data_IF_097007295614
#
_entry.id   IF_097007295614
#
_cell.length_a   1.000
_cell.length_b   1.000
_cell.length_c   1.000
_cell.angle_alpha   90.00
_cell.angle_beta   90.00
_cell.angle_gamma   90.00
#
_symmetry.space_group_name_H-M   'P 1'
#
loop_
_entity.id
_entity.type
_entity.pdbx_description
1 polymer ?
#
# COMPACT_ATOMS: atom_id res chain seq x y z
N UNK A 1 -4.42 30.27 -30.84
CA UNK A 1 -4.96 29.48 -29.88
C UNK A 1 -5.52 27.71 -30.38
N UNK A 2 -4.07 26.93 -29.56
CA UNK A 2 -3.89 25.79 -29.53
C UNK A 2 -4.79 24.99 -28.08
N UNK A 3 -5.72 24.79 -28.21
CA UNK A 3 -6.58 23.38 -27.19
C UNK A 3 -5.10 22.83 -26.97
N UNK A 4 -5.03 22.70 -25.41
CA UNK A 4 -4.40 21.69 -24.80
C UNK A 4 -5.20 20.81 -24.53
N UNK A 5 -5.80 19.48 -25.84
CA UNK A 5 -6.87 18.62 -25.34
C UNK A 5 -5.63 17.48 -24.42
N UNK A 6 -5.80 17.55 -23.18
CA UNK A 6 -5.06 16.65 -22.29
C UNK A 6 -6.19 15.13 -22.74
N UNK A 7 -5.58 14.36 -23.54
CA UNK A 7 -5.63 13.12 -23.90
C UNK A 7 -5.51 12.14 -22.72
N UNK A 8 -6.77 12.24 -22.13
CA UNK A 8 -6.42 11.09 -20.99
C UNK A 8 -6.06 9.66 -22.02
N UNK A 9 -5.33 9.52 -21.18
CA UNK A 9 -4.29 8.33 -21.94
C UNK A 9 -5.21 6.84 -21.70
N UNK A 10 -6.68 6.78 -21.96
CA UNK A 10 -7.32 5.62 -21.38
C UNK A 10 -6.44 4.30 -21.41
N UNK A 11 -6.86 3.85 -20.24
CA UNK A 11 -5.97 2.71 -19.84
C UNK A 11 -5.45 1.34 -20.78
N UNK A 12 -5.15 1.45 -21.77
CA UNK A 12 -4.97 0.45 -23.13
C UNK A 12 -3.80 -0.57 -22.30
N UNK A 13 -3.28 -0.46 -21.45
CA UNK A 13 -1.98 -1.96 -20.99
C UNK A 13 -2.11 -1.46 -18.97
N UNK A 14 -2.29 -0.31 -18.31
CA UNK A 14 -2.01 -0.79 -17.35
C UNK A 14 -2.69 -1.94 -16.46
N UNK A 15 -1.69 -2.08 -15.06
CA UNK A 15 -2.61 -2.89 -14.09
C UNK A 15 -3.76 -2.57 -13.80
N UNK A 16 -3.78 -1.00 -13.02
CA UNK A 16 -4.70 -0.42 -12.41
C UNK A 16 -5.33 0.11 -13.27
N UNK A 17 -7.08 -0.10 -13.24
CA UNK A 17 -7.84 0.75 -13.84
C UNK A 17 -8.35 1.74 -12.88
N UNK A 18 -9.21 2.76 -13.31
CA UNK A 18 -10.19 3.52 -12.36
C UNK A 18 -9.33 4.39 -11.18
N UNK A 19 -7.51 4.48 -11.22
CA UNK A 19 -7.42 5.08 -10.60
C UNK A 19 -7.91 6.67 -9.78
N UNK A 20 -7.71 7.14 -10.79
CA UNK A 20 -8.33 8.90 -10.70
C UNK A 20 -10.23 9.01 -10.27
N UNK A 21 -10.46 7.80 -10.75
CA UNK A 21 -12.15 7.90 -10.09
C UNK A 21 -12.17 7.58 -8.44
N UNK A 22 -10.79 6.38 -8.05
CA UNK A 22 -10.78 6.07 -6.86
C UNK A 22 -9.91 7.15 -5.96
N UNK A 23 -9.47 8.01 -6.74
CA UNK A 23 -8.68 9.08 -5.63
C UNK A 23 -9.46 10.09 -5.35
N UNK A 24 -10.03 9.77 -4.39
CA UNK A 24 -11.01 11.00 -3.44
C UNK A 24 -11.48 10.81 -2.65
N UNK A 25 -10.22 10.18 -1.64
CA UNK A 25 -10.33 10.34 -0.21
C UNK A 25 -9.83 11.26 0.83
N UNK A 26 -10.09 11.60 1.68
CA UNK A 26 -9.27 12.94 2.50
C UNK A 26 -8.44 11.88 3.56
N UNK A 27 -7.36 12.82 3.38
CA UNK A 27 -6.50 12.35 4.59
C UNK A 27 -7.19 12.82 6.08
N UNK A 28 -7.13 11.81 7.18
CA UNK A 28 -7.20 11.99 8.30
C UNK A 28 -5.95 12.69 9.40
N UNK A 29 -6.23 13.39 10.41
CA UNK A 29 -5.03 13.41 11.10
C UNK A 29 -5.23 12.11 12.51
N UNK A 30 -5.77 11.55 12.80
CA UNK A 30 -5.61 10.58 13.67
C UNK A 30 -6.61 9.66 13.40
N UNK A 31 -6.88 8.95 14.07
CA UNK A 31 -8.49 7.26 14.27
C UNK A 31 -9.59 8.40 14.71
N UNK A 32 -10.52 8.18 14.24
CA UNK A 32 -11.99 8.03 14.72
C UNK A 32 -12.33 7.21 15.83
N UNK A 33 -13.36 7.99 16.78
CA UNK A 33 -13.61 6.96 17.69
C UNK A 33 -14.62 6.07 16.72
N UNK A 34 -14.66 4.46 16.93
CA UNK A 34 -15.43 3.63 16.66
C UNK A 34 -15.21 2.54 15.64
N UNK A 35 -13.75 2.98 14.93
CA UNK A 35 -13.41 3.01 13.44
C UNK A 35 -12.24 1.39 13.59
N UNK A 36 -12.25 1.58 12.88
CA UNK A 36 -10.63 0.42 12.65
C UNK A 36 -9.38 0.64 11.45
N UNK A 37 -9.03 0.39 11.70
CA UNK A 37 -7.88 0.45 10.91
C UNK A 37 -6.32 -0.34 10.93
N UNK A 38 -5.95 -0.54 9.53
CA UNK A 38 -4.71 -1.49 9.39
C UNK A 38 -4.01 -0.71 8.52
N UNK A 39 -2.72 -0.95 8.51
CA UNK A 39 -1.63 -0.06 8.03
C UNK A 39 -1.16 -1.35 7.08
N UNK A 40 -0.71 -0.85 5.99
CA UNK A 40 0.69 -1.95 5.57
C UNK A 40 1.76 -1.22 5.40
N UNK A 41 2.89 -1.56 5.00
CA UNK A 41 4.07 -1.44 5.35
C UNK A 41 5.11 -1.83 4.17
N UNK A 42 5.67 -1.22 3.43
CA UNK A 42 6.31 -1.46 2.46
C UNK A 42 8.07 -1.08 3.52
N UNK A 43 8.69 -1.92 4.00
CA UNK A 43 10.28 -1.02 4.45
C UNK A 43 11.46 -1.60 3.27
N UNK A 44 11.70 -0.23 3.27
CA UNK A 44 12.78 0.24 2.08
C UNK A 44 14.44 0.37 2.66
N UNK A 45 15.05 -0.28 2.14
CA UNK A 45 16.43 0.00 2.06
C UNK A 45 17.03 1.51 2.11
N UNK A 46 18.27 2.27 2.55
CA UNK A 46 18.80 3.74 2.68
C UNK A 46 18.48 4.48 1.70
N UNK A 47 18.26 3.38 0.26
CA UNK A 47 18.19 4.48 -1.16
C UNK A 47 16.56 4.41 -1.62
N UNK A 48 15.96 3.59 -1.08
CA UNK A 48 14.11 3.19 -1.83
C UNK A 48 13.50 4.37 -0.24
N UNK A 49 12.51 4.22 -0.72
CA UNK A 49 11.54 4.58 0.63
C UNK A 49 10.90 3.62 1.02
N UNK A 50 10.74 4.05 2.57
CA UNK A 50 9.65 3.35 3.18
C UNK A 50 8.27 3.89 3.38
N UNK A 51 7.15 2.94 2.61
CA UNK A 51 6.05 3.71 2.48
C UNK A 51 4.56 2.79 3.95
N UNK A 52 3.66 3.66 4.14
CA UNK A 52 3.14 3.31 5.44
C UNK A 52 1.33 3.91 4.51
N UNK A 53 0.84 2.95 4.25
CA UNK A 53 -0.69 2.79 3.99
C UNK A 53 -1.55 2.71 4.95
N UNK A 54 -2.75 3.54 5.35
CA UNK A 54 -3.27 3.36 6.53
C UNK A 54 -5.11 3.74 5.74
N UNK A 55 -5.61 2.42 6.28
CA UNK A 55 -7.01 2.18 5.59
C UNK A 55 -7.77 2.01 6.92
N UNK A 56 -9.51 2.81 6.80
CA UNK A 56 -10.24 2.64 7.39
C UNK A 56 -10.55 1.15 6.92
N UNK A 57 -10.69 0.00 7.78
CA UNK A 57 -11.26 -1.34 6.79
C UNK A 57 -12.71 -1.30 6.79
N UNK A 58 -13.67 -0.44 7.49
CA UNK A 58 -14.91 -0.29 6.99
C UNK A 58 -15.35 0.19 5.50
N UNK A 59 -14.83 1.26 5.67
CA UNK A 59 -15.33 2.13 4.51
C UNK A 59 -14.35 2.11 3.36
N UNK A 60 -13.16 1.16 3.91
CA UNK A 60 -12.22 0.44 2.29
C UNK A 60 -11.52 1.81 2.43
N UNK A 61 -11.47 2.93 2.96
CA UNK A 61 -10.79 4.70 2.65
C UNK A 61 -9.34 4.38 2.86
N UNK A 62 -8.74 4.84 2.13
CA UNK A 62 -6.84 5.13 2.79
C UNK A 62 -7.25 6.39 3.40
N UNK A 63 -6.78 6.42 4.32
CA UNK A 63 -7.19 7.30 4.94
C UNK A 63 -5.65 8.36 5.81
N UNK A 64 -4.56 7.82 5.27
CA UNK A 64 -3.79 8.32 5.60
C UNK A 64 -2.30 7.34 4.98
N UNK A 65 -1.17 8.66 4.46
CA UNK A 65 0.22 7.66 3.68
C UNK A 65 1.38 8.39 4.10
N UNK A 66 2.52 7.75 4.94
CA UNK A 66 3.59 8.43 4.93
C UNK A 66 4.63 7.94 3.81
N UNK A 67 5.58 8.50 3.38
CA UNK A 67 6.73 8.07 2.19
C UNK A 67 7.96 8.90 2.81
N UNK A 68 8.78 8.08 3.33
CA UNK A 68 10.36 8.89 3.86
C UNK A 68 11.13 7.92 3.82
N UNK A 69 12.00 8.09 3.08
CA UNK A 69 13.79 7.71 3.22
C UNK A 69 14.76 8.22 4.25
N UNK A 70 15.91 7.74 4.55
CA UNK A 70 16.84 7.94 4.60
C UNK A 70 17.28 8.27 6.29
N UNK A 71 16.51 7.17 6.86
CA UNK A 71 16.10 7.28 8.06
C UNK A 71 17.08 6.15 8.76
N UNK A 72 17.26 6.46 10.19
CA UNK A 72 18.05 5.65 11.26
C UNK A 72 16.75 4.18 11.43
N UNK A 73 17.58 2.84 11.83
CA UNK A 73 16.09 2.03 12.20
C UNK A 73 15.65 2.54 12.98
N UNK A 74 16.10 3.14 14.30
CA UNK A 74 15.25 3.50 15.45
C UNK A 74 14.52 4.61 15.20
N UNK A 75 14.55 5.42 13.94
CA UNK A 75 13.90 6.37 13.82
C UNK A 75 12.94 6.20 12.92
N UNK A 76 13.35 5.06 12.10
CA UNK A 76 11.95 4.49 11.42
C UNK A 76 11.16 3.69 12.70
N UNK A 77 11.63 2.98 13.05
CA UNK A 77 11.05 2.42 14.40
C UNK A 77 9.89 3.24 15.26
N UNK A 78 10.64 4.07 15.72
CA UNK A 78 9.54 5.27 16.58
C UNK A 78 8.57 6.12 15.25
N UNK A 79 8.76 5.68 14.23
CA UNK A 79 7.70 6.76 13.37
C UNK A 79 6.76 5.75 13.23
N UNK A 80 7.18 4.43 13.38
CA UNK A 80 5.97 3.19 13.00
C UNK A 80 5.30 2.84 14.09
N UNK A 81 6.05 3.37 15.07
CA UNK A 81 5.14 3.10 16.30
C UNK A 81 4.49 4.32 17.21
N UNK A 82 4.78 5.54 16.36
CA UNK A 82 3.88 6.93 16.74
C UNK A 82 2.64 6.91 15.62
N UNK A 83 2.62 5.94 14.48
CA UNK A 83 1.61 6.03 13.20
C UNK A 83 0.61 4.94 13.95
N UNK A 84 0.96 3.96 14.66
CA UNK A 84 0.24 2.40 14.81
C UNK A 84 -0.56 3.31 16.27
N UNK A 85 0.29 3.77 17.07
CA UNK A 85 -0.61 4.35 17.86
C UNK A 85 -1.45 6.07 17.83
N UNK A 86 -1.33 6.39 16.77
CA UNK A 86 -2.35 7.79 16.27
C UNK A 86 -3.15 7.37 15.53
N UNK A 87 -2.77 6.28 15.10
CA UNK A 87 -4.60 5.49 14.13
C UNK A 87 -5.46 4.68 15.27
N UNK A 88 -4.40 4.14 16.23
CA UNK A 88 -4.93 2.56 17.09
C UNK A 88 -5.31 1.75 16.67
N UNK A 89 -4.04 1.61 15.67
CA UNK A 89 -4.42 0.30 14.52
C UNK A 89 -4.77 -1.16 15.45
N UNK A 90 -5.42 -2.18 14.64
CA UNK A 90 -5.95 -2.99 14.79
C UNK A 90 -4.79 -4.33 14.54
N UNK A 91 -3.79 -3.67 13.00
CA UNK A 91 -2.91 -4.26 13.09
C UNK A 91 -2.17 -3.72 11.73
N UNK A 92 -0.77 -4.20 11.69
CA UNK A 92 0.16 -3.48 11.18
C UNK A 92 0.62 -4.48 10.11
N UNK A 93 0.85 -4.60 9.15
CA UNK A 93 1.19 -5.79 8.16
C UNK A 93 2.03 -5.19 7.50
N UNK A 94 3.44 -6.20 7.76
CA UNK A 94 4.80 -5.38 7.15
C UNK A 94 5.66 -6.54 6.29
N UNK A 95 6.02 -5.89 5.54
CA UNK A 95 7.01 -6.59 4.15
C UNK A 95 8.18 -7.55 5.26
N UNK A 96 7.93 -8.38 5.21
CA UNK A 96 9.05 -9.53 5.60
C UNK A 96 10.12 -9.76 4.79
N UNK A 97 10.80 -8.77 4.09
CA UNK A 97 12.61 -8.87 3.76
C UNK A 97 13.29 -9.02 5.32
N UNK A 98 14.68 -8.84 4.43
CA UNK A 98 15.51 -9.29 5.05
C UNK A 98 15.82 -7.78 6.33
N UNK A 99 15.17 -6.59 6.06
CA UNK A 99 14.80 -5.27 6.76
C UNK A 99 13.42 -5.34 7.56
N UNK A 100 12.89 -5.58 6.85
CA UNK A 100 11.39 -5.62 7.43
C UNK A 100 11.66 -6.60 8.80
N UNK A 101 12.11 -8.25 8.81
CA UNK A 101 11.98 -8.79 9.72
C UNK A 101 12.50 -8.53 10.99
N UNK A 102 13.57 -7.62 11.17
CA UNK A 102 13.99 -7.04 12.34
C UNK A 102 13.12 -5.84 12.37
N UNK A 103 12.50 -4.97 11.81
CA UNK A 103 11.56 -4.45 12.21
C UNK A 103 10.03 -4.15 12.69
N UNK A 104 10.02 -6.16 12.45
CA UNK A 104 8.84 -6.79 12.85
C UNK A 104 9.12 -7.36 13.91
N UNK A 105 10.31 -7.75 14.61
CA UNK A 105 10.56 -7.93 15.56
C UNK A 105 10.99 -6.68 16.79
N UNK A 106 11.21 -5.59 16.71
CA UNK A 106 11.71 -5.04 17.37
C UNK A 106 9.79 -3.95 17.41
N UNK A 107 8.97 -3.90 16.69
CA UNK A 107 7.16 -3.63 16.68
C UNK A 107 6.77 -4.96 17.58
N UNK A 108 6.83 -5.73 17.19
CA UNK A 108 5.85 -7.31 18.14
C UNK A 108 7.32 -7.07 20.08
N UNK A 109 8.37 -6.57 20.38
CA UNK A 109 8.79 -6.05 21.08
C UNK A 109 8.30 -4.98 21.83
N UNK A 110 7.91 -4.41 21.30
CA UNK A 110 6.89 -3.08 21.62
C UNK A 110 4.90 -3.31 22.37
N UNK A 111 5.01 -4.50 21.34
CA UNK A 111 3.93 -4.82 22.34
C UNK A 111 2.40 -4.59 20.99
N UNK A 112 3.14 -4.74 19.95
CA UNK A 112 1.99 -4.21 18.57
C UNK A 112 1.90 -4.86 17.95
N UNK A 113 0.83 -4.73 17.68
CA UNK A 113 0.18 -5.88 16.31
C UNK A 113 0.45 -6.06 15.45
N UNK A 114 1.77 -7.19 15.04
CA UNK A 114 2.03 -7.49 13.35
C UNK A 114 1.88 -8.46 13.00
N UNK A 115 1.29 -7.89 11.94
CA UNK A 115 1.27 -9.78 10.79
C UNK A 115 2.48 -9.36 9.60
N UNK A 116 3.45 -10.53 9.92
CA UNK A 116 4.39 -10.45 8.40
C UNK A 116 3.61 -10.74 7.03
N UNK A 117 3.89 -10.29 6.23
CA UNK A 117 3.71 -10.37 4.66
C UNK A 117 5.14 -10.52 4.02
N UNK A 118 5.09 -12.11 4.15
CA UNK A 118 6.18 -12.68 2.85
C UNK A 118 6.46 -12.35 1.70
N UNK A 119 6.78 -11.77 0.80
CA UNK A 119 7.37 -11.37 -0.07
C UNK A 119 7.76 -12.71 -1.43
N UNK A 120 6.36 -13.27 -2.09
CA UNK A 120 7.23 -14.02 -3.36
C UNK A 120 6.54 -13.97 -4.40
N UNK A 121 6.74 -14.65 -5.57
CA UNK A 121 6.37 -14.06 -6.97
C UNK A 121 4.80 -14.40 -6.58
N UNK A 122 4.56 -15.67 -6.14
CA UNK A 122 3.11 -15.83 -6.02
C UNK A 122 1.99 -15.10 -5.09
N UNK A 123 3.11 -14.64 -3.47
CA UNK A 123 1.76 -13.41 -2.66
C UNK A 123 1.84 -12.15 -3.73
N UNK A 124 2.91 -11.86 -4.22
CA UNK A 124 3.22 -10.23 -4.87
C UNK A 124 1.57 -10.25 -6.09
N UNK A 125 1.90 -11.64 -6.52
CA UNK A 125 0.85 -11.94 -7.76
C UNK A 125 -0.86 -12.02 -7.21
N UNK A 126 -0.87 -12.23 -6.14
CA UNK A 126 -2.30 -12.51 -5.71
C UNK A 126 -2.70 -10.95 -4.88
N UNK A 127 -1.65 -10.44 -3.82
CA UNK A 127 -2.25 -9.21 -3.83
C UNK A 127 -1.85 -8.09 -4.71
N UNK A 128 -1.66 -7.81 -5.78
CA UNK A 128 -1.73 -6.97 -6.82
C UNK A 128 -2.92 -7.25 -7.51
N UNK A 129 -3.28 -9.30 -7.79
CA UNK A 129 -4.38 -8.74 -8.28
C UNK A 129 -5.84 -8.33 -7.16
N UNK A 130 -5.99 -8.91 -6.29
CA UNK A 130 -6.50 -8.69 -5.36
C UNK A 130 -6.78 -7.12 -5.36
N UNK A 131 -6.13 -5.80 -5.31
CA UNK A 131 -6.02 -4.54 -5.06
C UNK A 131 -6.75 -4.08 -6.92
N UNK A 132 -6.02 -4.69 -8.14
CA UNK A 132 -6.62 -4.42 -9.38
C UNK A 132 -8.56 -4.58 -9.17
N UNK A 133 -8.75 -5.63 -8.70
CA UNK A 133 -10.24 -6.33 -8.51
C UNK A 133 -10.83 -4.52 -7.97
N UNK A 134 -10.66 -4.64 -6.48
CA UNK A 134 -10.85 -3.32 -5.85
C UNK A 134 -11.12 -1.84 -6.98
N UNK A 135 -10.22 -1.85 -7.51
CA UNK A 135 -10.10 -0.65 -8.28
C UNK A 135 -11.17 -0.76 -9.54
N UNK A 136 -10.89 -2.19 -10.12
CA UNK A 136 -12.27 -2.51 -11.28
C UNK A 136 -14.12 -2.01 -10.90
N UNK A 137 -13.63 -2.61 -9.16
CA UNK A 137 -15.10 -2.63 -8.87
C UNK A 137 -15.43 -1.67 -8.34
N UNK A 138 -14.45 -0.61 -7.56
CA UNK A 138 -14.67 0.80 -6.93
C UNK A 138 -15.04 0.38 -5.81
N UNK A 139 -14.34 -0.53 -5.32
CA UNK A 139 -14.63 -0.70 -3.90
C UNK A 139 -13.33 0.11 -2.93
N UNK A 140 -12.65 0.44 -3.22
CA UNK A 140 -11.73 1.03 -2.96
C UNK A 140 -11.45 2.82 -2.93
N UNK A 141 -11.33 3.27 -2.07
CA UNK A 141 -10.81 4.80 -2.29
C UNK A 141 -9.53 5.09 -1.34
N UNK A 142 -8.56 5.72 -2.72
CA UNK A 142 -7.60 6.44 -1.91
C UNK A 142 -7.35 7.99 -1.95
N UNK A 143 -5.88 8.03 -1.18
CA UNK A 143 -5.62 9.83 -1.07
C UNK A 143 -5.04 10.02 -2.16
N UNK A 144 -5.76 11.29 -3.21
CA UNK A 144 -5.52 11.79 -4.46
C UNK A 144 -3.55 12.55 -4.52
N UNK A 145 -2.72 11.85 -3.76
CA UNK A 145 -1.34 11.58 -3.72
C UNK A 145 -0.55 11.42 -5.36
N UNK A 146 0.10 12.59 -5.88
CA UNK A 146 0.54 12.47 -7.29
C UNK A 146 1.55 11.78 -7.29
N UNK A 147 2.14 10.87 -6.57
CA UNK A 147 3.35 10.03 -6.45
C UNK A 147 2.55 8.83 -6.20
N UNK A 148 1.78 8.52 -5.21
CA UNK A 148 0.97 7.16 -5.28
C UNK A 148 0.07 7.10 -6.73
N UNK A 149 -0.33 7.94 -7.25
CA UNK A 149 -1.46 8.09 -8.20
C UNK A 149 -0.56 7.25 -9.61
N UNK A 150 0.38 8.28 -9.55
CA UNK A 150 1.70 8.08 -10.63
C UNK A 150 2.15 6.46 -10.63
N UNK A 151 2.74 6.37 -9.62
CA UNK A 151 2.88 4.87 -9.35
C UNK A 151 1.48 3.49 -9.93
N UNK A 152 0.67 3.99 -9.56
CA UNK A 152 -0.55 3.12 -9.53
C UNK A 152 -1.06 2.95 -11.50
N UNK A 153 -0.40 4.11 -12.16
CA UNK A 153 -1.04 4.58 -13.32
C UNK A 153 0.05 3.82 -14.74
N UNK A 154 1.53 3.57 -14.04
CA UNK A 154 2.51 3.63 -14.45
C UNK A 154 2.80 2.29 -14.41
N UNK A 155 2.23 1.32 -13.41
CA UNK A 155 2.47 -0.09 -13.09
C UNK A 155 2.18 -0.92 -14.21
N UNK A 156 2.90 -2.18 -14.08
CA UNK A 156 3.20 -3.20 -15.27
C UNK A 156 2.64 -4.11 -14.94
N UNK A 157 1.87 -5.35 -15.91
CA UNK A 157 2.54 -7.11 -15.99
C UNK A 157 2.48 -7.11 -16.98
N UNK A 158 3.79 -8.05 -16.63
CA UNK A 158 3.83 -9.06 -17.99
C UNK A 158 3.83 -10.33 -17.68
N UNK A 159 3.72 -11.21 -18.64
CA UNK A 159 3.52 -12.60 -19.12
C UNK A 159 4.79 -12.95 -18.92
N UNK A 160 4.82 -14.14 -18.14
CA UNK A 160 6.49 -14.93 -18.34
C UNK A 160 6.41 -16.02 -19.41
N UNK A 161 7.03 -16.30 -19.83
CA UNK A 161 7.19 -17.72 -20.66
C UNK A 161 6.13 -19.00 -20.19
N UNK A 162 6.48 -19.01 -18.23
CA UNK A 162 5.77 -20.47 -18.27
C UNK A 162 4.23 -19.81 -17.97
N UNK A 163 3.72 -18.96 -18.25
CA UNK A 163 2.28 -18.23 -18.44
C UNK A 163 1.86 -17.43 -16.82
N UNK A 164 2.69 -17.53 -15.91
CA UNK A 164 2.70 -16.38 -14.45
C UNK A 164 2.79 -14.99 -15.11
N UNK A 165 2.21 -14.26 -14.16
CA UNK A 165 2.80 -12.99 -14.43
C UNK A 165 3.57 -12.21 -13.49
N UNK A 166 4.77 -11.09 -14.04
CA UNK A 166 5.02 -10.70 -13.71
C UNK A 166 4.70 -8.46 -13.38
N UNK A 167 4.69 -8.61 -11.43
CA UNK A 167 3.79 -7.18 -11.86
C UNK A 167 4.89 -6.26 -10.90
N UNK A 168 5.48 -5.12 -11.95
CA UNK A 168 6.77 -4.21 -11.37
C UNK A 168 6.31 -2.64 -12.00
N UNK A 169 7.06 -1.89 -11.31
CA UNK A 169 6.84 -0.43 -11.93
C UNK A 169 7.53 -0.58 -13.57
N UNK A 170 7.88 -0.15 -14.04
CA UNK A 170 8.88 0.50 -15.29
C UNK A 170 10.38 0.73 -14.68
N UNK A 171 11.10 0.35 -15.66
CA UNK A 171 12.60 0.61 -15.62
C UNK A 171 13.05 1.86 -15.08
N UNK A 172 13.57 2.47 -13.79
CA UNK A 172 13.58 3.31 -13.13
C UNK A 172 12.73 4.55 -12.11
N UNK A 173 11.78 3.60 -12.35
CA UNK A 173 10.56 4.31 -11.25
C UNK A 173 10.14 2.85 -10.38
N UNK A 174 9.65 3.61 -8.96
CA UNK A 174 9.56 3.06 -8.30
C UNK A 174 7.99 2.27 -7.77
N UNK A 175 7.59 1.30 -7.06
CA UNK A 175 6.32 0.68 -6.47
C UNK A 175 6.09 1.10 -5.38
N UNK A 176 6.66 1.69 -4.59
CA UNK A 176 6.81 1.50 -2.96
C UNK A 176 5.42 1.41 -2.65
N UNK A 177 4.86 2.61 -3.17
CA UNK A 177 3.12 3.09 -2.73
C UNK A 177 2.40 2.18 -3.22
N UNK A 178 2.62 1.76 -4.23
CA UNK A 178 1.81 0.11 -4.57
C UNK A 178 1.80 -0.86 -3.73
N UNK A 179 2.91 -1.34 -3.46
CA UNK A 179 2.91 -2.73 -2.39
C UNK A 179 2.54 -2.57 -1.19
N UNK A 180 2.90 -1.23 -0.91
CA UNK A 180 2.14 -0.90 0.77
C UNK A 180 1.13 -1.35 1.11
N UNK A 181 0.09 -0.48 -0.48
CA UNK A 181 -0.58 -0.50 -0.73
C UNK A 181 -1.66 -2.06 -0.71
N UNK A 182 -0.97 -2.79 -1.57
CA UNK A 182 -1.88 -3.86 -1.82
C UNK A 182 -1.22 -4.49 -0.18
N UNK A 183 -0.30 -4.56 0.69
CA UNK A 183 0.11 -5.16 1.22
C UNK A 183 -1.15 -5.34 2.60
N UNK A 184 -1.82 -3.58 2.17
CA UNK A 184 -2.74 -3.51 3.59
C UNK A 184 -3.81 -3.91 3.10
N UNK A 185 -4.36 -3.89 2.10
CA UNK A 185 -5.48 -4.22 0.98
C UNK A 185 -5.91 -6.06 0.98
N UNK A 186 -4.82 -6.90 1.60
CA UNK A 186 -5.11 -8.07 1.87
C UNK A 186 -5.92 -8.46 3.25
N UNK A 187 -5.35 -7.19 4.23
CA UNK A 187 -6.40 -7.79 5.03
C UNK A 187 -8.05 -6.72 5.25
N UNK A 188 -7.54 -5.70 4.73
CA UNK A 188 -9.02 -4.88 3.83
C UNK A 188 -9.89 -5.60 3.73
N UNK A 189 -9.49 -6.10 2.25
CA UNK A 189 -10.91 -6.75 1.56
C UNK A 189 -10.93 -8.37 1.75
N UNK A 190 -10.17 -8.90 2.51
CA UNK A 190 -10.32 -9.80 2.98
C UNK A 190 -10.90 -10.22 4.49
N UNK A 191 -12.17 -9.99 4.55
CA UNK A 191 -12.87 -9.51 5.79
C UNK A 191 -13.34 -10.68 7.12
N UNK A 192 -12.03 -11.62 6.95
CA UNK A 192 -12.22 -12.94 7.98
C UNK A 192 -11.42 -13.13 8.71
N UNK A 193 -10.54 -12.52 9.41
CA UNK A 193 -9.30 -12.32 10.08
C UNK A 193 -9.84 -11.56 11.57
N UNK A 194 -11.17 -10.77 11.68
CA UNK A 194 -11.48 -9.51 12.87
C UNK A 194 -12.50 -10.22 13.52
N UNK A 195 -12.91 -11.68 13.21
CA UNK A 195 -13.95 -12.44 14.11
C UNK A 195 -13.74 -13.86 14.74
N UNK A 196 -12.26 -13.57 15.60
CA UNK A 196 -11.95 -14.95 16.48
C UNK A 196 -11.96 -14.07 17.89
#
# INVERSE_FOLDING_TARGET
MQEYEAQFLDDAGGVFRRVMECATATELDSAREGRQYIAGVDVATLVDFTVVSVFDVESKEQVFMDRFNRVDYSVLEDRLDALYRRFNLDAMVIEANSIGQSVIEAMVDRGLSIIPFTTTSGTKQAAIQQLQAAFEHGEITILPDPIQVGELQSYEGQRTPNGSWKYAAPEGLHDDTVMAMAIAWESVGGSSWLIS
#
